data_IF_080558562727
#
_entry.id   IF_080558562727
#
_cell.length_a   1.000
_cell.length_b   1.000
_cell.length_c   1.000
_cell.angle_alpha   90.00
_cell.angle_beta   90.00
_cell.angle_gamma   90.00
#
_symmetry.space_group_name_H-M   'P 1'
#
loop_
_entity.id
_entity.type
_entity.pdbx_description
1 polymer ?
#
# COMPACT_ATOMS: atom_id res chain seq x y z
N UNK A 1 15.90 34.16 14.84
CA UNK A 1 15.83 32.55 13.63
C UNK A 1 15.09 32.97 12.38
N UNK A 2 15.86 33.07 11.50
CA UNK A 2 15.91 33.78 10.42
C UNK A 2 15.96 32.57 8.91
N UNK A 3 14.40 32.21 8.86
CA UNK A 3 13.85 31.45 7.35
C UNK A 3 14.15 32.32 6.33
N UNK A 4 15.03 32.50 5.01
CA UNK A 4 14.72 33.24 3.95
C UNK A 4 13.48 32.21 3.08
N UNK A 5 12.96 32.65 2.85
CA UNK A 5 11.85 31.80 1.38
C UNK A 5 12.54 32.29 0.56
N UNK A 6 12.57 31.02 -0.05
CA UNK A 6 13.00 30.55 -1.52
C UNK A 6 12.08 30.21 -2.76
N UNK A 7 11.10 30.87 -3.34
CA UNK A 7 10.22 30.61 -3.91
C UNK A 7 10.97 29.69 -5.39
N UNK A 8 10.40 28.87 -5.86
CA UNK A 8 10.40 28.22 -7.01
C UNK A 8 10.82 29.39 -8.24
N UNK A 9 11.62 28.57 -9.23
CA UNK A 9 11.65 29.48 -10.44
C UNK A 9 10.26 30.13 -11.08
N UNK A 10 10.24 30.93 -11.57
CA UNK A 10 9.06 31.55 -12.17
C UNK A 10 9.20 31.12 -13.66
N UNK A 11 8.54 30.46 -14.36
CA UNK A 11 8.11 30.02 -16.21
C UNK A 11 6.88 30.70 -16.27
N UNK A 12 6.88 32.06 -16.62
CA UNK A 12 5.66 32.97 -17.07
C UNK A 12 5.14 32.09 -18.30
N UNK A 13 6.36 32.28 -19.45
CA UNK A 13 5.88 31.69 -20.91
C UNK A 13 5.54 30.41 -20.96
N UNK A 14 5.95 29.48 -20.38
CA UNK A 14 5.52 27.91 -20.20
C UNK A 14 3.98 28.23 -19.59
N UNK A 15 4.04 28.22 -18.38
CA UNK A 15 2.69 28.49 -17.95
C UNK A 15 1.80 29.32 -18.38
N UNK A 16 1.74 30.53 -19.50
CA UNK A 16 1.01 30.69 -20.28
C UNK A 16 0.91 30.44 -21.24
N UNK A 17 1.67 29.51 -21.79
CA UNK A 17 1.40 28.59 -23.03
C UNK A 17 0.36 27.43 -22.41
N UNK A 18 0.98 26.84 -21.39
CA UNK A 18 0.44 25.52 -20.93
C UNK A 18 -1.26 25.60 -20.14
N UNK A 19 -1.57 27.26 -19.88
CA UNK A 19 -2.61 27.14 -19.21
C UNK A 19 -3.72 27.63 -20.68
N UNK A 20 -3.16 27.90 -21.82
CA UNK A 20 -4.29 28.14 -22.60
C UNK A 20 -4.62 26.65 -23.63
N UNK A 21 -3.65 25.84 -23.82
CA UNK A 21 -3.56 24.58 -24.47
C UNK A 21 -4.63 23.75 -23.25
N UNK A 22 -4.73 23.23 -21.98
CA UNK A 22 -4.98 22.89 -21.03
C UNK A 22 -6.56 23.74 -20.59
N UNK A 23 -6.71 25.00 -20.95
CA UNK A 23 -7.75 25.67 -20.15
C UNK A 23 -7.74 26.03 -18.66
N UNK A 24 -6.61 25.89 -18.05
CA UNK A 24 -6.31 26.09 -16.86
C UNK A 24 -5.86 27.38 -16.57
N UNK A 25 -5.99 27.87 -15.00
CA UNK A 25 -4.89 29.66 -14.62
C UNK A 25 -3.93 29.16 -14.81
N UNK A 26 -2.91 30.58 -14.75
CA UNK A 26 -1.73 30.21 -15.36
C UNK A 26 -1.28 30.10 -14.22
N UNK A 27 -1.52 30.32 -12.45
CA UNK A 27 -1.24 29.99 -11.40
C UNK A 27 -1.02 28.33 -11.46
N UNK A 28 -2.12 27.59 -11.57
CA UNK A 28 -2.01 26.21 -11.74
C UNK A 28 -0.82 25.76 -12.23
N UNK A 29 -1.16 26.25 -13.65
CA UNK A 29 0.00 26.23 -14.82
C UNK A 29 1.30 26.12 -14.27
N UNK A 30 1.96 26.93 -13.46
CA UNK A 30 2.82 27.32 -12.91
C UNK A 30 3.38 26.67 -11.83
N UNK A 31 2.17 26.11 -10.84
CA UNK A 31 2.05 24.69 -10.08
C UNK A 31 2.51 23.95 -10.56
N UNK A 32 2.28 23.30 -11.61
CA UNK A 32 2.46 21.98 -11.96
C UNK A 32 3.78 21.74 -12.63
N UNK A 33 4.03 22.92 -13.25
CA UNK A 33 5.65 23.36 -14.03
C UNK A 33 6.49 22.73 -12.49
N UNK A 34 6.37 23.83 -11.42
CA UNK A 34 7.49 23.63 -10.14
C UNK A 34 7.10 22.06 -9.49
N UNK A 35 6.49 21.23 -10.24
CA UNK A 35 6.45 19.90 -10.06
C UNK A 35 6.82 19.08 -10.84
N UNK A 36 7.60 19.59 -11.84
CA UNK A 36 8.16 18.79 -12.87
C UNK A 36 6.46 17.95 -14.04
N UNK A 37 5.58 18.65 -13.53
CA UNK A 37 4.38 18.09 -14.97
C UNK A 37 4.41 18.91 -15.61
N UNK A 38 5.52 18.86 -17.22
CA UNK A 38 5.05 19.58 -18.59
C UNK A 38 4.76 19.33 -19.36
N UNK A 39 5.13 17.96 -19.56
CA UNK A 39 4.32 17.40 -20.79
C UNK A 39 2.96 17.19 -20.85
N UNK A 40 2.33 17.67 -22.02
CA UNK A 40 0.80 17.63 -21.68
C UNK A 40 0.15 16.16 -22.15
N UNK A 41 0.41 15.16 -21.79
CA UNK A 41 0.07 13.80 -21.73
C UNK A 41 -0.04 13.83 -20.25
N UNK A 42 0.95 14.13 -19.40
CA UNK A 42 1.05 14.53 -17.69
C UNK A 42 0.41 15.11 -17.11
N UNK A 43 0.12 15.88 -17.90
CA UNK A 43 -1.07 17.29 -17.78
C UNK A 43 -2.16 16.73 -17.69
N UNK A 44 -2.49 16.08 -18.90
CA UNK A 44 -3.95 15.58 -19.06
C UNK A 44 -4.09 14.37 -18.27
N UNK A 45 -3.08 13.48 -17.83
CA UNK A 45 -3.26 12.41 -16.50
C UNK A 45 -3.55 12.91 -15.56
N UNK A 46 -2.60 14.14 -15.06
CA UNK A 46 -2.52 14.82 -13.58
C UNK A 46 -4.12 15.20 -13.18
N UNK A 47 -4.74 16.22 -14.68
CA UNK A 47 -5.69 16.89 -14.24
C UNK A 47 -7.11 15.88 -14.51
N UNK A 48 -6.94 14.67 -15.14
CA UNK A 48 -8.02 14.02 -15.45
C UNK A 48 -7.85 12.77 -15.37
N UNK A 49 -7.46 11.84 -14.12
CA UNK A 49 -6.77 10.55 -13.71
C UNK A 49 -8.10 9.36 -14.51
N UNK A 50 -7.66 8.82 -14.55
CA UNK A 50 -8.72 7.54 -15.08
C UNK A 50 -8.14 6.00 -14.55
N UNK A 51 -8.96 5.40 -14.08
CA UNK A 51 -8.60 4.04 -13.73
C UNK A 51 -7.75 3.15 -14.84
N UNK A 52 -7.96 3.30 -16.07
CA UNK A 52 -7.03 2.52 -16.66
C UNK A 52 -5.64 3.11 -17.06
N UNK A 53 -5.18 4.05 -16.95
CA UNK A 53 -4.00 4.56 -16.53
C UNK A 53 -3.33 4.08 -15.24
N UNK A 54 -3.70 3.78 -14.48
CA UNK A 54 -3.62 2.74 -12.94
C UNK A 54 -1.86 1.97 -13.34
N UNK A 55 -0.61 2.41 -12.79
CA UNK A 55 -0.12 1.98 -13.00
C UNK A 55 0.26 0.59 -12.57
N UNK A 56 0.55 -0.46 -13.09
CA UNK A 56 0.92 -2.07 -12.60
C UNK A 56 1.28 -2.53 -11.37
N UNK A 57 0.08 -2.74 -10.34
CA UNK A 57 0.28 -3.05 -9.08
C UNK A 57 1.59 -3.87 -8.57
N UNK A 58 1.94 -4.77 -9.91
CA UNK A 58 2.93 -6.08 -9.62
C UNK A 58 4.65 -5.52 -10.15
N UNK A 59 4.50 -3.94 -10.27
CA UNK A 59 5.79 -2.97 -10.00
C UNK A 59 6.27 -2.87 -8.51
N UNK A 60 5.01 -3.20 -7.64
CA UNK A 60 5.51 -2.62 -6.16
C UNK A 60 6.65 -4.27 -6.08
N UNK A 61 7.95 -3.94 -5.12
CA UNK A 61 8.72 -4.93 -4.70
C UNK A 61 7.81 -5.57 -4.02
N UNK A 62 8.16 -7.23 -4.40
CA UNK A 62 7.25 -8.59 -3.88
C UNK A 62 5.60 -8.84 -3.81
N UNK A 63 4.97 -7.55 -4.14
CA UNK A 63 3.46 -7.99 -4.64
C UNK A 63 3.25 -9.06 -5.53
N UNK A 64 4.12 -9.94 -6.51
CA UNK A 64 3.47 -11.03 -6.56
C UNK A 64 3.58 -12.06 -5.38
N UNK A 65 4.89 -12.49 -5.30
CA UNK A 65 4.83 -13.29 -3.54
C UNK A 65 3.82 -13.38 -2.94
N UNK A 66 3.40 -11.77 -2.37
CA UNK A 66 2.42 -11.62 -1.51
C UNK A 66 0.87 -12.36 -2.10
N UNK A 67 0.76 -11.71 -3.35
CA UNK A 67 -0.49 -12.31 -4.16
C UNK A 67 -0.36 -13.50 -4.00
N UNK A 68 0.08 -14.34 -5.13
CA UNK A 68 0.40 -15.67 -4.78
C UNK A 68 0.17 -16.63 -3.03
N UNK A 69 1.10 -16.24 -2.35
CA UNK A 69 0.70 -16.37 -0.84
C UNK A 69 -0.63 -15.99 -0.34
N UNK A 70 -1.68 -14.89 -0.68
CA UNK A 70 -2.75 -15.25 -0.17
C UNK A 70 -3.69 -15.87 -0.98
N UNK A 71 -2.98 -16.05 -3.05
CA UNK A 71 -4.30 -17.05 -2.95
C UNK A 71 -4.17 -18.41 -2.73
N UNK A 72 -3.02 -18.60 -2.00
CA UNK A 72 -2.41 -20.17 -1.75
C UNK A 72 -3.07 -20.61 -0.46
N UNK A 73 -3.41 -19.03 0.46
CA UNK A 73 -4.33 -19.49 1.73
C UNK A 73 -5.88 -19.63 1.74
N UNK A 74 -6.56 -18.64 0.57
CA UNK A 74 -7.91 -18.99 0.10
C UNK A 74 -7.98 -20.32 -0.10
N UNK A 75 -6.98 -20.87 -1.33
CA UNK A 75 -7.53 -22.38 -1.77
C UNK A 75 -7.25 -23.32 -0.45
N UNK A 76 -6.53 -22.68 0.13
CA UNK A 76 -6.51 -23.51 1.64
C UNK A 76 -7.39 -23.62 2.57
N UNK A 77 -8.40 -22.59 2.26
CA UNK A 77 -9.44 -22.27 4.06
C UNK A 77 -8.48 -21.68 5.28
N UNK A 78 -7.29 -21.30 4.78
CA UNK A 78 -6.46 -20.95 5.98
C UNK A 78 -6.84 -19.59 6.45
N UNK A 79 -6.77 -19.61 7.86
CA UNK A 79 -7.89 -18.09 8.76
C UNK A 79 -6.63 -17.14 8.66
N UNK A 80 -7.25 -16.05 7.93
CA UNK A 80 -6.31 -14.67 7.70
C UNK A 80 -6.73 -13.50 8.67
N UNK A 81 -5.56 -12.93 9.25
CA UNK A 81 -6.15 -11.77 9.77
C UNK A 81 -5.17 -10.14 9.71
N UNK A 82 -5.98 -9.51 9.08
CA UNK A 82 -5.41 -8.26 8.86
C UNK A 82 -5.09 -7.16 9.89
N UNK A 83 -3.84 -6.92 10.17
CA UNK A 83 -3.42 -6.70 11.39
C UNK A 83 -3.41 -4.94 11.09
N UNK A 84 -3.91 -4.06 11.40
CA UNK A 84 -3.42 -2.44 10.95
C UNK A 84 -2.83 -1.33 12.23
N UNK A 85 -2.54 -0.64 11.73
CA UNK A 85 -2.09 0.69 12.49
C UNK A 85 -3.53 0.93 13.24
N UNK A 86 -3.34 2.17 14.15
CA UNK A 86 -4.64 2.40 14.87
C UNK A 86 -4.84 3.89 14.58
N UNK A 87 -4.59 4.60 13.70
CA UNK A 87 -4.24 6.01 12.63
C UNK A 87 -5.29 5.94 11.79
N UNK A 88 -5.64 6.91 11.07
CA UNK A 88 -6.18 6.99 10.02
C UNK A 88 -6.00 6.14 8.59
N UNK A 89 -4.63 6.42 8.57
CA UNK A 89 -4.15 5.35 7.14
C UNK A 89 -4.31 4.03 7.55
N UNK A 90 -4.21 3.17 8.64
CA UNK A 90 -4.40 1.58 9.03
C UNK A 90 -5.54 1.47 9.17
N UNK A 91 -6.16 2.00 9.94
CA UNK A 91 -7.56 2.05 9.93
C UNK A 91 -8.69 1.78 8.59
N UNK A 92 -8.16 2.92 7.57
CA UNK A 92 -8.80 2.77 6.37
C UNK A 92 -8.37 1.86 5.64
N UNK A 93 -7.13 1.45 5.60
CA UNK A 93 -6.35 0.06 4.76
C UNK A 93 -6.80 -1.37 4.96
N UNK A 94 -6.70 -1.08 6.88
CA UNK A 94 -7.68 -2.44 6.97
C UNK A 94 -9.35 -2.51 6.67
N UNK A 95 -9.77 -1.40 6.74
CA UNK A 95 -11.26 -1.58 6.35
C UNK A 95 -11.48 -2.43 4.58
N UNK A 96 -10.70 -1.17 3.62
CA UNK A 96 -10.64 -1.82 2.44
C UNK A 96 -10.17 -3.09 2.27
N UNK A 97 -9.05 -3.93 3.01
CA UNK A 97 -8.37 -5.09 2.23
C UNK A 97 -9.51 -5.78 3.14
N UNK A 98 -10.19 -5.97 4.63
CA UNK A 98 -10.94 -6.91 4.97
C UNK A 98 -12.47 -6.94 3.79
N UNK A 99 -13.06 -5.73 3.71
CA UNK A 99 -14.06 -5.37 3.02
C UNK A 99 -13.57 -6.53 1.63
N UNK A 100 -12.55 -6.30 0.82
CA UNK A 100 -12.17 -6.88 -0.64
C UNK A 100 -12.28 -8.30 -0.58
N UNK A 101 -10.90 -8.48 0.34
CA UNK A 101 -11.02 -9.90 0.83
C UNK A 101 -12.12 -10.99 0.85
N UNK A 102 -13.07 -10.42 2.05
CA UNK A 102 -14.10 -10.92 2.28
C UNK A 102 -15.32 -11.29 0.79
N UNK A 103 -15.54 -10.25 0.43
CA UNK A 103 -15.80 -10.29 -1.03
C UNK A 103 -15.41 -11.37 -2.38
N UNK A 104 -14.16 -11.46 -1.90
CA UNK A 104 -13.49 -12.29 -2.68
C UNK A 104 -13.61 -13.89 -1.83
N UNK A 105 -13.93 -14.07 -0.72
CA UNK A 105 -14.15 -15.47 -1.02
C UNK A 105 -13.42 -16.03 -0.01
N UNK A 106 -12.27 -14.89 1.17
CA UNK A 106 -11.35 -15.02 2.35
C UNK A 106 -11.90 -15.09 3.33
N UNK A 107 -11.50 -16.17 4.53
CA UNK A 107 -12.11 -16.12 5.77
C UNK A 107 -11.27 -15.22 6.70
N UNK A 108 -11.37 -13.68 6.83
CA UNK A 108 -10.71 -12.78 7.22
C UNK A 108 -11.64 -12.01 8.37
N UNK A 109 -10.57 -11.84 9.45
CA UNK A 109 -10.58 -10.99 10.40
C UNK A 109 -9.86 -9.86 10.46
N UNK A 110 -10.26 -8.83 10.87
CA UNK A 110 -9.31 -7.55 11.18
C UNK A 110 -9.13 -7.35 13.29
N UNK A 111 -7.83 -6.89 12.88
CA UNK A 111 -6.87 -6.51 14.44
C UNK A 111 -6.40 -5.21 14.23
N UNK A 112 -6.86 -4.34 15.39
CA UNK A 112 -6.27 -3.29 15.59
C UNK A 112 -5.62 -2.87 17.10
N UNK A 113 -4.15 -2.74 17.05
CA UNK A 113 -4.15 -2.61 18.28
C UNK A 113 -4.33 -0.99 19.26
N UNK A 114 -4.33 -1.40 20.41
CA UNK A 114 -4.89 -0.15 21.31
C UNK A 114 -3.30 0.16 21.72
N UNK A 115 -3.57 1.31 21.36
CA UNK A 115 -2.42 2.36 21.36
C UNK A 115 -1.72 2.73 22.88
N UNK A 116 -2.96 2.40 23.77
CA UNK A 116 -1.74 2.63 25.12
C UNK A 116 -1.41 1.15 26.03
N UNK A 117 -1.89 0.34 25.01
CA UNK A 117 -1.92 -1.00 26.17
C UNK A 117 -0.91 -2.17 25.35
N UNK A 118 -1.01 -1.75 23.59
CA UNK A 118 -0.13 -2.78 23.16
C UNK A 118 1.45 -2.18 22.51
N UNK A 119 1.07 -1.02 22.50
CA UNK A 119 2.01 0.07 21.69
C UNK A 119 1.77 0.59 20.56
N UNK A 120 3.16 1.10 19.71
CA UNK A 120 3.21 1.40 18.16
C UNK A 120 3.32 0.12 17.41
N UNK A 121 2.64 0.06 15.94
CA UNK A 121 2.80 -0.74 15.34
C UNK A 121 2.49 -2.50 15.29
N UNK A 122 3.40 -3.54 14.47
CA UNK A 122 3.26 -4.48 14.99
C UNK A 122 4.14 -5.09 16.35
N UNK A 123 3.76 -4.48 17.11
CA UNK A 123 4.29 -4.98 18.56
C UNK A 123 4.20 -6.53 18.79
N UNK A 124 5.13 -6.96 19.60
CA UNK A 124 5.00 -8.15 20.07
C UNK A 124 3.49 -8.53 21.07
N UNK A 125 3.06 -7.51 22.21
CA UNK A 125 2.04 -7.80 22.31
C UNK A 125 0.70 -7.88 22.02
N UNK A 126 0.82 -7.06 21.07
CA UNK A 126 -0.17 -6.56 19.61
C UNK A 126 -0.78 -7.84 19.23
N UNK A 127 0.82 -8.35 18.71
CA UNK A 127 0.72 -9.83 18.18
C UNK A 127 0.24 -10.80 18.52
N UNK A 128 1.05 -11.37 20.08
CA UNK A 128 0.14 -11.84 20.92
C UNK A 128 -1.68 -11.83 21.34
N UNK A 129 -2.40 -10.58 21.69
CA UNK A 129 -3.45 -10.52 22.18
C UNK A 129 -3.85 -10.86 20.43
N UNK A 130 -3.68 -10.01 18.83
CA UNK A 130 -4.47 -10.48 18.09
C UNK A 130 -4.42 -11.91 17.67
N UNK A 131 -3.41 -13.27 17.89
CA UNK A 131 -3.13 -14.44 17.85
C UNK A 131 -4.06 -15.35 19.02
N UNK A 132 -4.37 -14.76 20.03
CA UNK A 132 -5.49 -14.79 21.23
C UNK A 132 -6.88 -15.02 20.69
N UNK A 133 -6.99 -13.86 19.93
CA UNK A 133 -8.30 -13.57 19.40
C UNK A 133 -8.56 -14.06 18.54
N UNK A 134 -7.95 -14.34 17.64
CA UNK A 134 -7.73 -14.31 16.22
C UNK A 134 -6.68 -15.44 15.78
N UNK A 135 -7.36 -16.96 15.87
CA UNK A 135 -5.90 -17.55 15.53
C UNK A 135 -5.80 -17.95 13.93
N UNK A 136 -4.52 -17.27 13.51
CA UNK A 136 -4.41 -17.70 12.08
C UNK A 136 -2.86 -18.24 11.84
N UNK A 137 -3.13 -18.64 10.79
CA UNK A 137 -1.86 -18.89 9.69
C UNK A 137 -1.34 -18.18 8.76
N UNK A 138 -1.89 -16.76 8.35
CA UNK A 138 -1.56 -16.04 7.69
C UNK A 138 -1.80 -14.70 8.31
N UNK A 139 -0.74 -13.90 8.90
CA UNK A 139 -0.95 -12.26 9.29
C UNK A 139 -0.52 -10.96 8.10
N UNK A 140 -1.50 -10.33 7.75
CA UNK A 140 -1.04 -9.59 6.69
C UNK A 140 -0.97 -8.10 7.68
N UNK A 141 0.24 -7.49 7.78
CA UNK A 141 0.66 -6.18 8.41
C UNK A 141 0.41 -5.18 7.72
N UNK A 142 -0.50 -4.40 7.79
CA UNK A 142 -0.92 -3.03 7.35
C UNK A 142 -0.54 -2.12 7.80
N UNK A 143 0.21 -0.93 7.39
CA UNK A 143 1.01 0.18 7.85
C UNK A 143 1.67 0.03 8.65
N UNK A 144 2.30 -0.44 8.86
CA UNK A 144 3.17 -1.32 9.97
C UNK A 144 3.86 -2.63 9.80
N UNK A 145 4.82 -2.63 10.37
CA UNK A 145 6.11 -4.06 10.35
C UNK A 145 6.89 -4.06 9.60
N UNK A 146 7.38 -3.00 8.80
CA UNK A 146 8.76 -2.48 7.85
C UNK A 146 9.73 -3.01 9.28
N UNK A 147 9.74 -2.70 10.39
CA UNK A 147 10.83 -2.35 11.04
C UNK A 147 10.61 -3.29 12.65
N UNK A 148 9.48 -4.60 12.23
CA UNK A 148 9.19 -5.21 13.40
C UNK A 148 10.15 -6.93 13.13
N UNK A 149 11.40 -6.66 13.06
CA UNK A 149 12.25 -7.72 13.05
C UNK A 149 12.11 -9.00 13.82
N UNK A 150 11.78 -8.45 15.06
CA UNK A 150 11.70 -9.62 16.10
C UNK A 150 10.58 -10.19 16.36
N UNK A 151 9.20 -9.33 16.16
CA UNK A 151 7.95 -9.55 16.19
C UNK A 151 7.45 -11.05 14.96
N UNK A 152 8.06 -10.37 13.88
CA UNK A 152 8.09 -11.15 12.79
C UNK A 152 8.67 -12.86 13.07
N UNK A 153 10.40 -12.59 13.48
CA UNK A 153 10.74 -13.49 13.56
C UNK A 153 10.01 -14.82 14.56
N UNK A 154 9.38 -14.02 15.98
CA UNK A 154 8.77 -15.05 16.80
C UNK A 154 7.45 -15.08 16.42
N UNK A 155 6.36 -14.53 15.53
CA UNK A 155 5.16 -15.60 14.50
C UNK A 155 5.70 -16.32 13.58
N UNK A 156 6.79 -16.43 12.88
CA UNK A 156 7.71 -17.64 12.07
C UNK A 156 7.74 -19.34 12.76
N UNK A 157 8.08 -18.43 14.27
CA UNK A 157 8.66 -19.53 15.25
C UNK A 157 7.12 -20.13 15.47
N UNK A 158 6.38 -20.02 15.26
CA UNK A 158 4.78 -20.39 15.44
C UNK A 158 3.68 -20.79 14.62
N UNK A 159 4.79 -20.59 13.23
CA UNK A 159 4.13 -21.21 11.86
C UNK A 159 3.06 -20.10 11.43
N UNK A 160 3.50 -18.70 11.86
CA UNK A 160 2.19 -17.56 11.29
C UNK A 160 3.18 -16.84 10.59
N UNK A 161 2.94 -16.99 8.99
CA UNK A 161 3.44 -15.98 7.96
C UNK A 161 3.17 -14.91 7.97
N UNK A 162 3.56 -14.17 7.85
CA UNK A 162 3.48 -12.62 7.80
C UNK A 162 4.27 -12.07 6.12
N UNK A 163 2.56 -11.00 5.80
CA UNK A 163 2.58 -10.84 5.01
C UNK A 163 2.93 -8.65 5.57
N UNK A 164 3.72 -8.14 4.96
CA UNK A 164 3.89 -6.76 5.48
C UNK A 164 3.32 -5.74 3.83
N UNK A 165 2.87 -4.86 4.04
CA UNK A 165 2.18 -3.69 3.18
C UNK A 165 2.19 -2.55 3.81
N UNK A 166 3.50 -2.10 3.81
CA UNK A 166 3.65 -0.89 4.36
C UNK A 166 4.75 0.05 3.73
N UNK A 167 4.25 1.49 4.22
CA UNK A 167 5.13 2.50 3.27
C UNK A 167 6.29 3.35 4.57
N UNK A 168 6.46 2.94 5.62
CA UNK A 168 7.26 3.42 6.38
C UNK A 168 8.98 3.23 5.94
N UNK A 169 9.76 3.48 6.57
CA UNK A 169 11.41 3.05 6.61
C UNK A 169 11.08 1.47 6.87
N UNK A 170 12.56 0.88 6.21
CA UNK A 170 12.05 -0.18 6.16
C UNK A 170 13.90 -0.57 7.22
N UNK A 171 13.64 -1.67 8.10
CA UNK A 171 15.03 -1.48 9.18
C UNK A 171 16.33 -2.49 8.44
N UNK A 172 17.27 -2.33 8.99
CA UNK A 172 18.38 -3.07 8.32
C UNK A 172 19.04 -3.68 9.36
N UNK A 173 18.88 -5.51 9.36
CA UNK A 173 18.64 -6.02 8.39
C UNK A 173 17.05 -6.15 8.10
N UNK A 174 16.38 -6.20 7.28
CA UNK A 174 14.97 -5.84 6.79
C UNK A 174 13.96 -7.08 7.95
N UNK A 175 12.79 -7.17 7.99
CA UNK A 175 12.10 -8.21 8.75
C UNK A 175 11.64 -9.60 7.49
N UNK A 176 12.08 -10.97 8.65
CA UNK A 176 11.77 -11.87 7.22
C UNK A 176 10.17 -12.18 7.23
N UNK A 177 9.64 -11.14 6.50
CA UNK A 177 8.38 -11.77 6.35
C UNK A 177 8.13 -12.56 4.84
N UNK A 178 7.36 -13.12 4.84
CA UNK A 178 6.94 -14.19 3.63
C UNK A 178 6.92 -13.19 2.42
N UNK A 179 6.24 -11.79 2.63
CA UNK A 179 6.56 -10.92 1.47
C UNK A 179 6.87 -9.47 2.52
N UNK A 180 7.56 -8.45 1.86
CA UNK A 180 7.61 -7.60 2.28
C UNK A 180 7.38 -6.05 0.93
N UNK A 181 6.36 -5.39 1.18
CA UNK A 181 5.82 -5.06 0.22
C UNK A 181 5.49 -3.67 0.32
N UNK A 182 6.88 -2.97 -0.09
CA UNK A 182 7.44 -1.63 0.46
C UNK A 182 8.49 -0.74 -0.47
N UNK A 183 7.24 0.25 -1.17
CA UNK A 183 7.89 1.03 -2.04
C UNK A 183 9.31 1.68 -1.85
N UNK A 184 9.36 1.78 -0.11
CA UNK A 184 11.03 2.23 0.38
C UNK A 184 12.12 1.31 -0.54
N UNK A 185 11.86 -0.22 -0.48
CA UNK A 185 13.15 -1.25 -0.66
C UNK A 185 14.12 -0.60 -2.22
N UNK A 186 15.24 -0.90 -1.56
CA UNK A 186 16.16 -0.74 -2.89
C UNK A 186 15.79 -1.15 -4.20
N UNK A 187 15.81 -0.80 -5.47
CA UNK A 187 15.45 -1.33 -6.44
C UNK A 187 14.19 -0.24 -7.22
N UNK A 188 13.10 0.22 -6.31
CA UNK A 188 12.41 0.75 -6.33
C UNK A 188 12.62 2.39 -7.00
N UNK A 189 13.65 2.38 -8.06
CA UNK A 189 13.94 3.62 -8.90
C UNK A 189 12.86 3.39 -9.42
N UNK A 190 12.29 2.84 -10.41
CA UNK A 190 11.09 3.46 -10.70
C UNK A 190 10.00 3.64 -9.79
N UNK A 191 10.08 4.55 -9.03
CA UNK A 191 9.19 5.72 -8.00
C UNK A 191 7.92 6.05 -8.26
N UNK A 192 7.15 5.56 -8.90
CA UNK A 192 5.52 5.60 -9.21
C UNK A 192 5.28 5.65 -8.01
N UNK A 193 5.19 4.53 -6.93
CA UNK A 193 4.47 4.15 -5.92
C UNK A 193 5.39 4.94 -4.63
N UNK A 194 6.50 5.11 -4.61
CA UNK A 194 7.25 5.75 -3.29
C UNK A 194 6.28 7.14 -2.32
N UNK A 195 5.22 7.57 -3.06
CA UNK A 195 5.16 8.72 -1.91
C UNK A 195 3.25 8.09 -1.62
N UNK A 196 3.26 6.78 -1.74
CA UNK A 196 1.78 6.01 -1.80
C UNK A 196 1.26 6.65 -0.20
N UNK A 197 0.28 6.26 0.20
CA UNK A 197 0.05 6.09 1.83
C UNK A 197 -0.08 4.40 1.76
N UNK A 198 -0.63 4.40 2.73
CA UNK A 198 -0.79 2.70 2.86
C UNK A 198 -2.49 2.46 2.42
N UNK A 199 -3.18 3.18 2.42
CA UNK A 199 -4.67 2.87 2.18
C UNK A 199 -3.90 2.64 0.46
N UNK A 200 -3.78 3.17 -0.13
CA UNK A 200 -3.14 3.22 -1.11
C UNK A 200 -2.12 2.15 -1.88
N UNK A 201 -1.07 1.55 -0.82
CA UNK A 201 -0.23 0.22 -1.19
C UNK A 201 -1.88 -0.68 -1.17
N UNK A 202 -3.04 -0.53 0.13
CA UNK A 202 -4.28 -1.87 0.06
C UNK A 202 -4.92 -1.81 -1.35
N UNK A 203 -4.78 -0.72 -1.92
CA UNK A 203 -5.70 -0.45 -2.95
C UNK A 203 -5.29 -1.32 -4.13
N UNK A 204 -3.97 -1.15 -4.14
CA UNK A 204 -2.64 -1.73 -5.19
C UNK A 204 -2.65 -3.12 -4.82
N UNK A 205 -2.59 -3.43 -3.90
CA UNK A 205 -2.56 -4.98 -3.46
C UNK A 205 -4.30 -5.57 -3.96
N UNK A 206 -5.30 -5.10 -3.33
CA UNK A 206 -6.52 -5.87 -4.31
C UNK A 206 -6.46 -5.48 -5.48
N UNK A 207 -5.90 -4.42 -6.30
CA UNK A 207 -5.71 -4.21 -7.80
C UNK A 207 -4.84 -5.69 -8.63
N UNK A 208 -4.05 -5.86 -7.81
CA UNK A 208 -2.96 -7.17 -7.88
C UNK A 208 -4.09 -8.41 -7.66
N UNK A 209 -4.62 -8.55 -6.59
CA UNK A 209 -5.42 -9.46 -6.47
C UNK A 209 -6.19 -10.10 -7.79
N UNK A 210 -7.34 -8.91 -7.95
CA UNK A 210 -7.80 -9.29 -8.97
C UNK A 210 -7.73 -9.31 -10.44
N UNK A 211 -6.29 -8.75 -10.69
CA UNK A 211 -5.55 -8.89 -12.14
C UNK A 211 -5.27 -10.49 -12.18
N UNK A 212 -4.47 -10.58 -10.90
CA UNK A 212 -3.96 -12.52 -10.68
C UNK A 212 -4.88 -13.36 -10.94
N UNK A 213 -6.31 -13.11 -10.23
CA UNK A 213 -6.88 -13.78 -10.05
C UNK A 213 -8.32 -13.93 -11.30
N UNK A 214 -8.34 -12.92 -12.37
CA UNK A 214 -8.99 -12.77 -13.34
C UNK A 214 -8.05 -13.58 -14.46
N UNK A 215 -6.72 -13.56 -14.72
CA UNK A 215 -5.65 -14.27 -15.16
C UNK A 215 -5.98 -15.70 -15.29
N UNK A 216 -6.44 -16.37 -13.98
CA UNK A 216 -6.53 -17.65 -13.09
C UNK A 216 -7.74 -18.11 -13.61
N UNK A 217 -8.48 -17.04 -14.16
CA UNK A 217 -10.08 -17.23 -14.25
C UNK A 217 -11.10 -17.87 -12.93
N UNK A 218 -10.32 -17.41 -11.81
CA UNK A 218 -10.65 -17.36 -10.80
C UNK A 218 -12.47 -17.25 -10.00
N UNK A 219 -13.35 -18.15 -9.56
CA UNK A 219 -14.94 -17.72 -9.11
C UNK A 219 -14.53 -15.86 -8.54
N UNK A 220 -15.78 -15.24 -8.53
CA UNK A 220 -15.68 -14.30 -7.74
C UNK A 220 -14.78 -13.33 -8.14
N UNK A 221 -13.79 -13.43 -8.73
CA UNK A 221 -12.88 -12.15 -9.46
C UNK A 221 -12.66 -11.83 -10.85
N UNK A 222 -13.56 -12.64 -11.77
CA UNK A 222 -14.30 -12.29 -12.77
C UNK A 222 -14.90 -11.75 -13.13
N UNK A 223 -16.05 -11.76 -12.60
CA UNK A 223 -16.86 -10.75 -12.22
C UNK A 223 -16.88 -9.48 -11.03
N UNK A 224 -15.82 -9.23 -10.67
CA UNK A 224 -15.87 -8.09 -9.92
C UNK A 224 -15.63 -6.92 -10.20
N UNK A 225 -16.43 -6.07 -9.99
CA UNK A 225 -16.21 -4.48 -10.97
C UNK A 225 -16.17 -3.47 -9.74
#
# INVERSE_FOLDING_TARGET
MKYRWSPAPAHPLLAAQMAKVHRIGPLLAQCLINRGISADSDVENFLSPRLKHLADPFLLPNMVVAVERLLAAREADESLVVFGDYDDDGVTSTALLVEVLRALGWVVDAYLPHRLDEGYGLSRDGAENCLAKYPARLLLAVDCGSTAVETIAWLRERAVDVIVLDHHQVSSPPPAAVALVNPQLAGAAEVSFRDLCSVGLAFKLAHALLKRGRELGLPGMVEFD
#
